data_IF_549806302118
#
_entry.id   IF_549806302118
#
_cell.length_a   1.000
_cell.length_b   1.000
_cell.length_c   1.000
_cell.angle_alpha   90.00
_cell.angle_beta   90.00
_cell.angle_gamma   90.00
#
_symmetry.space_group_name_H-M   'P 1'
#
loop_
_entity.id
_entity.type
_entity.pdbx_description
1 polymer ?
#
# COMPACT_ATOMS: atom_id res chain seq x y z
N UNK A 1 8.76 15.89 -2.13
CA UNK A 1 7.66 15.38 -3.33
C UNK A 1 7.30 13.80 -2.79
N UNK A 2 6.11 13.31 -2.76
CA UNK A 2 5.92 12.38 -2.44
C UNK A 2 5.72 10.95 -4.00
N UNK A 3 6.84 10.46 -4.11
CA UNK A 3 7.24 9.56 -5.09
C UNK A 3 5.92 8.97 -5.00
N UNK A 4 5.50 8.71 -6.54
CA UNK A 4 4.52 8.11 -6.94
C UNK A 4 4.69 6.73 -7.83
N UNK A 5 3.64 5.60 -7.76
CA UNK A 5 3.89 4.48 -8.50
C UNK A 5 2.60 4.61 -9.10
N UNK A 6 2.20 4.01 -10.55
CA UNK A 6 1.47 3.70 -11.37
C UNK A 6 1.00 2.39 -11.16
N UNK A 7 -0.16 1.69 -10.96
CA UNK A 7 -0.66 0.56 -11.18
C UNK A 7 -1.20 0.28 -12.41
N UNK A 8 -1.70 -0.63 -13.51
CA UNK A 8 -2.58 -0.63 -14.50
C UNK A 8 -3.31 -1.50 -14.72
N UNK A 9 -4.81 -1.66 -15.16
CA UNK A 9 -5.93 -2.95 -15.27
C UNK A 9 -7.11 -2.19 -15.64
N UNK A 10 -7.07 -3.03 -16.91
CA UNK A 10 -8.07 -3.26 -18.20
C UNK A 10 -7.56 -1.39 -18.80
N UNK A 11 -6.70 -1.23 -19.16
CA UNK A 11 -6.23 0.32 -19.87
C UNK A 11 -6.55 1.33 -18.47
N UNK A 12 -7.04 1.28 -17.38
CA UNK A 12 -6.79 2.35 -16.34
C UNK A 12 -5.71 2.12 -15.99
N UNK A 13 -5.69 3.36 -15.29
CA UNK A 13 -4.11 3.33 -14.47
C UNK A 13 -4.41 4.20 -13.06
N UNK A 14 -3.63 4.24 -11.97
CA UNK A 14 -4.03 4.36 -10.90
C UNK A 14 -2.77 4.21 -10.19
N UNK A 15 -2.89 5.82 -9.40
CA UNK A 15 -1.24 6.32 -9.30
C UNK A 15 -1.44 5.67 -7.53
N UNK A 16 -0.21 5.46 -6.80
CA UNK A 16 -0.15 5.19 -5.52
C UNK A 16 1.31 5.86 -4.90
N UNK A 17 0.80 6.61 -3.84
CA UNK A 17 1.79 7.31 -2.97
C UNK A 17 2.79 6.11 -2.39
N UNK A 18 4.18 6.27 -2.56
CA UNK A 18 5.11 5.35 -1.75
C UNK A 18 5.73 6.21 -1.17
N UNK A 19 6.98 5.38 0.07
CA UNK A 19 8.25 5.89 0.41
C UNK A 19 7.45 6.64 1.82
N UNK A 20 8.26 6.73 3.37
CA UNK A 20 7.90 6.58 4.07
C UNK A 20 6.55 6.12 5.08
N UNK A 21 6.28 6.09 6.21
CA UNK A 21 4.77 6.05 6.50
C UNK A 21 3.91 6.44 6.25
N UNK A 22 2.42 5.38 6.10
CA UNK A 22 1.20 5.40 5.93
C UNK A 22 0.61 6.67 6.67
N UNK A 23 -0.10 7.68 6.15
CA UNK A 23 -0.93 9.03 7.05
C UNK A 23 -1.61 8.82 7.93
N UNK A 24 -1.21 9.06 9.56
CA UNK A 24 -1.60 8.49 10.39
C UNK A 24 -1.84 7.12 10.77
N UNK A 25 -0.81 6.48 10.78
CA UNK A 25 -0.40 5.02 10.64
C UNK A 25 -0.52 4.95 12.64
N UNK A 26 0.40 5.70 13.08
CA UNK A 26 0.48 5.74 14.54
C UNK A 26 -0.37 6.62 15.33
N UNK A 27 -1.26 7.10 14.73
CA UNK A 27 -2.44 8.01 15.53
C UNK A 27 -3.33 7.17 16.32
N UNK A 28 -3.90 7.83 17.08
CA UNK A 28 -5.14 6.94 17.85
C UNK A 28 -6.17 6.14 16.85
N UNK A 29 -6.55 5.17 16.91
CA UNK A 29 -7.61 4.53 15.16
C UNK A 29 -8.81 5.50 15.49
N UNK A 30 -9.52 5.98 16.81
CA UNK A 30 -10.69 6.62 16.57
C UNK A 30 -10.48 8.18 15.61
N UNK A 31 -9.09 8.73 15.46
CA UNK A 31 -8.32 9.93 15.04
C UNK A 31 -8.49 9.28 13.34
N UNK A 32 -7.87 7.95 13.27
CA UNK A 32 -7.44 7.87 12.30
C UNK A 32 -9.08 7.39 11.05
N UNK A 33 -9.98 6.89 11.89
CA UNK A 33 -11.31 6.82 11.34
C UNK A 33 -12.34 8.14 11.26
N UNK A 34 -11.54 9.33 11.76
CA UNK A 34 -12.23 10.37 11.40
C UNK A 34 -11.68 11.25 10.56
N UNK A 35 -10.78 10.40 9.68
CA UNK A 35 -10.49 11.37 9.09
C UNK A 35 -11.32 11.57 7.44
N UNK A 36 -11.04 12.92 7.04
CA UNK A 36 -11.22 13.58 6.27
C UNK A 36 -9.99 13.78 5.00
N UNK A 37 -9.93 13.50 4.00
CA UNK A 37 -9.04 14.38 3.28
C UNK A 37 -9.75 16.04 2.83
N UNK A 38 -8.62 16.80 2.95
CA UNK A 38 -9.22 18.26 3.13
C UNK A 38 -9.55 18.83 1.85
N UNK A 39 -8.71 18.25 1.09
CA UNK A 39 -8.70 19.12 -0.12
C UNK A 39 -9.87 18.08 -1.11
N UNK A 40 -10.13 17.22 -0.97
CA UNK A 40 -11.88 16.68 -1.66
C UNK A 40 -13.08 16.87 -0.94
N UNK A 41 -12.61 17.86 -0.27
CA UNK A 41 -14.40 18.26 0.47
C UNK A 41 -14.96 19.34 -0.28
N UNK A 42 -16.21 18.86 -0.84
CA UNK A 42 -16.94 19.72 -1.84
C UNK A 42 -17.24 21.21 -0.72
N UNK A 43 -16.92 22.50 -1.08
CA UNK A 43 -17.62 23.27 -0.25
C UNK A 43 -18.59 23.92 -0.55
N UNK A 44 -19.53 24.45 0.09
CA UNK A 44 -20.97 25.50 -0.32
C UNK A 44 -21.31 25.98 -1.74
N UNK A 45 -19.81 26.62 -2.41
CA UNK A 45 -19.88 27.22 -3.65
C UNK A 45 -19.80 25.97 -4.73
N UNK A 46 -19.65 24.93 -4.24
CA UNK A 46 -19.84 23.81 -5.25
C UNK A 46 -18.24 22.95 -6.17
N UNK A 47 -17.20 23.78 -5.70
CA UNK A 47 -15.58 23.10 -5.72
C UNK A 47 -15.27 22.99 -4.65
N UNK A 48 -13.54 21.97 -5.05
CA UNK A 48 -13.22 21.01 -3.91
C UNK A 48 -12.39 22.31 -3.50
N UNK A 49 -12.27 22.16 -2.02
CA UNK A 49 -11.34 22.87 -0.90
C UNK A 49 -9.88 22.89 -1.67
N UNK A 50 -9.49 21.44 -1.86
CA UNK A 50 -8.23 22.03 -2.54
C UNK A 50 -8.35 23.11 -4.05
N UNK A 51 -8.88 22.60 -4.53
CA UNK A 51 -9.23 24.21 -5.71
C UNK A 51 -9.13 25.58 -5.60
N UNK A 52 -10.02 25.75 -4.23
CA UNK A 52 -10.14 26.72 -3.61
C UNK A 52 -8.74 27.27 -3.11
N UNK A 53 -8.55 26.17 -2.46
CA UNK A 53 -6.70 26.89 -1.96
C UNK A 53 -6.28 27.05 -2.48
N UNK A 54 -6.01 26.30 -4.02
CA UNK A 54 -5.12 26.94 -5.28
C UNK A 54 -5.12 28.05 -5.49
N UNK A 55 -6.24 28.53 -5.81
CA UNK A 55 -7.17 29.64 -6.52
C UNK A 55 -6.32 30.43 -6.16
N UNK A 56 -7.14 30.54 -4.46
CA UNK A 56 -6.64 31.61 -3.17
C UNK A 56 -4.91 31.94 -3.41
N UNK A 57 -4.17 30.77 -2.86
CA UNK A 57 -2.37 30.80 -3.21
C UNK A 57 -2.20 31.73 -4.52
N UNK A 58 -3.15 31.36 -5.70
CA UNK A 58 -2.33 32.45 -6.95
C UNK A 58 -2.92 33.84 -6.90
N UNK A 59 -3.90 34.01 -6.33
CA UNK A 59 -4.29 35.01 -6.15
C UNK A 59 -3.35 35.48 -5.20
N UNK A 60 -3.01 35.09 -4.16
CA UNK A 60 -1.87 35.89 -3.20
C UNK A 60 -0.63 35.83 -4.15
N UNK A 61 -0.57 35.09 -4.34
CA UNK A 61 0.90 35.48 -5.36
C UNK A 61 1.14 36.41 -6.51
N UNK A 62 0.06 36.52 -7.33
CA UNK A 62 -0.08 37.61 -7.87
C UNK A 62 -0.32 38.92 -7.62
N UNK A 63 -0.48 39.08 -6.33
CA UNK A 63 -0.74 40.31 -5.91
C UNK A 63 0.34 41.00 -5.13
N UNK A 64 1.46 40.19 -5.19
CA UNK A 64 2.62 40.80 -4.43
C UNK A 64 2.49 41.20 -3.08
N UNK A 65 1.66 40.62 -2.34
CA UNK A 65 1.43 40.69 -0.99
C UNK A 65 2.46 40.71 -0.14
N UNK A 66 2.35 41.82 0.80
CA UNK A 66 3.05 41.21 2.13
C UNK A 66 2.52 40.62 3.05
N UNK A 67 1.11 40.21 3.02
CA UNK A 67 0.39 38.98 3.66
C UNK A 67 0.88 37.87 3.65
N UNK A 68 0.49 37.08 4.98
CA UNK A 68 0.92 35.47 4.74
C UNK A 68 -0.19 34.77 3.72
N UNK A 69 -0.05 33.71 2.64
CA UNK A 69 -0.58 32.60 1.72
C UNK A 69 -2.17 32.79 3.32
N UNK A 70 -1.82 32.07 4.33
CA UNK A 70 -2.74 31.68 5.15
C UNK A 70 -3.70 32.60 5.50
N UNK A 71 -3.22 34.20 5.79
CA UNK A 71 -4.10 35.00 6.39
C UNK A 71 -5.22 35.59 4.90
N UNK A 72 -4.33 35.69 3.35
CA UNK A 72 -5.26 35.45 2.15
C UNK A 72 -6.63 34.57 1.96
N UNK A 73 -6.48 33.52 2.27
CA UNK A 73 -7.05 32.13 2.71
C UNK A 73 -8.13 32.77 3.14
N UNK A 74 -7.80 33.15 4.77
CA UNK A 74 -8.44 32.96 5.77
C UNK A 74 -9.67 34.26 5.59
N UNK A 75 -8.93 35.58 5.07
CA UNK A 75 -9.78 36.35 4.69
C UNK A 75 -10.62 36.12 3.68
N UNK A 76 -10.27 35.09 2.48
CA UNK A 76 -11.40 35.44 1.83
C UNK A 76 -12.29 34.19 2.16
N UNK A 77 -11.93 33.36 2.87
CA UNK A 77 -13.13 32.13 3.44
C UNK A 77 -14.17 33.11 4.16
N UNK A 78 -13.47 34.19 4.92
CA UNK A 78 -14.54 34.66 6.00
C UNK A 78 -15.49 35.93 4.68
N UNK A 79 -15.16 36.21 3.46
CA UNK A 79 -16.00 36.62 2.71
C UNK A 79 -16.85 35.63 1.73
N UNK A 80 -16.46 34.97 1.55
CA UNK A 80 -17.23 33.65 0.62
C UNK A 80 -18.26 33.02 1.43
N UNK A 81 -17.72 32.49 2.76
CA UNK A 81 -18.41 31.51 3.27
C UNK A 81 -18.75 32.43 5.33
N UNK A 82 -18.26 33.00 5.65
CA UNK A 82 -18.56 33.78 6.61
C UNK A 82 -18.13 33.56 7.69
N UNK A 83 -16.66 32.48 7.34
CA UNK A 83 -15.84 32.15 8.76
C UNK A 83 -14.61 31.99 8.32
N UNK A 84 -13.06 31.99 9.02
CA UNK A 84 -12.22 31.48 8.83
C UNK A 84 -12.08 30.14 7.99
N UNK A 85 -11.37 29.73 7.27
CA UNK A 85 -10.80 28.53 6.90
C UNK A 85 -10.80 27.34 7.28
N UNK A 86 -10.19 27.19 8.64
CA UNK A 86 -9.79 25.77 9.61
C UNK A 86 -11.10 25.50 10.41
N UNK A 87 -12.09 26.78 11.02
CA UNK A 87 -13.02 26.52 11.05
C UNK A 87 -14.18 25.80 10.25
N UNK A 88 -14.43 26.45 9.14
CA UNK A 88 -15.22 25.80 8.10
C UNK A 88 -14.63 24.57 7.81
N UNK A 89 -13.93 24.09 6.95
CA UNK A 89 -13.28 23.00 6.87
C UNK A 89 -13.26 21.98 8.11
N UNK A 90 -12.65 22.23 9.77
CA UNK A 90 -13.55 21.40 10.46
C UNK A 90 -14.65 21.09 10.70
N UNK A 91 -15.63 22.31 10.33
CA UNK A 91 -17.46 21.69 10.86
C UNK A 91 -17.91 20.88 9.35
N UNK A 92 -16.89 20.68 8.07
CA UNK A 92 -17.64 19.80 7.20
C UNK A 92 -16.66 18.72 7.49
N UNK A 93 -15.50 17.98 7.91
CA UNK A 93 -14.93 17.04 8.33
C UNK A 93 -16.20 16.58 9.35
N UNK A 94 -16.16 16.94 10.20
CA UNK A 94 -17.44 17.10 11.50
C UNK A 94 -19.02 16.08 10.56
N UNK A 95 -19.13 17.45 9.85
CA UNK A 95 -20.62 16.91 9.11
C UNK A 95 -20.38 16.23 8.33
N UNK A 96 -19.43 15.77 7.84
CA UNK A 96 -19.28 14.11 6.77
C UNK A 96 -18.89 13.41 8.02
N UNK A 97 -18.11 13.28 8.36
CA UNK A 97 -17.77 11.92 9.40
C UNK A 97 -19.03 11.09 9.93
N UNK A 98 -19.61 12.47 11.04
CA UNK A 98 -20.64 12.14 11.59
C UNK A 98 -22.25 11.46 11.22
N UNK A 99 -22.37 12.06 10.07
CA UNK A 99 -23.38 11.25 8.85
C UNK A 99 -23.09 10.26 8.33
N UNK A 100 -21.90 9.38 8.35
CA UNK A 100 -21.06 8.16 7.14
C UNK A 100 -21.23 7.14 8.73
N UNK A 101 -19.69 7.77 9.96
CA UNK A 101 -19.44 6.64 10.12
C UNK A 101 -20.42 5.90 10.93
N UNK A 102 -21.48 5.71 11.78
CA UNK A 102 -22.35 5.03 12.29
C UNK A 102 -22.51 4.31 11.35
N UNK A 103 -22.83 4.20 9.66
CA UNK A 103 -23.53 3.30 8.56
C UNK A 103 -22.17 2.38 8.18
N UNK A 104 -20.58 2.43 8.58
CA UNK A 104 -19.99 2.05 7.92
C UNK A 104 -19.44 0.47 9.10
N UNK A 105 -20.15 0.62 10.22
CA UNK A 105 -20.44 -0.71 11.12
C UNK A 105 -21.25 -1.72 11.43
N UNK A 106 -22.43 -1.05 11.30
CA UNK A 106 -24.16 -1.78 11.18
C UNK A 106 -24.16 -3.27 10.48
N UNK A 107 -24.62 -3.98 11.50
CA UNK A 107 -25.03 -5.45 11.22
C UNK A 107 -26.11 -5.75 10.83
N UNK A 108 -26.34 -5.02 9.33
CA UNK A 108 -27.33 -5.09 8.73
C UNK A 108 -27.39 -4.73 7.44
N UNK A 109 -28.47 -5.14 6.52
CA UNK A 109 -28.20 -4.70 4.97
C UNK A 109 -28.49 -2.71 5.24
N UNK A 110 -27.63 -2.14 4.11
CA UNK A 110 -28.05 -0.79 4.30
C UNK A 110 -28.54 -0.46 3.30
N UNK A 111 -29.92 0.65 3.51
CA UNK A 111 -30.65 0.95 2.62
C UNK A 111 -29.67 2.16 1.31
N UNK A 112 -30.49 2.10 0.07
CA UNK A 112 -30.09 2.82 -1.10
C UNK A 112 -29.67 4.26 -0.54
N UNK A 113 -30.20 5.05 0.61
CA UNK A 113 -30.38 6.32 1.05
C UNK A 113 -29.20 6.58 1.91
N UNK A 114 -28.98 5.15 2.75
CA UNK A 114 -27.33 5.02 3.58
C UNK A 114 -26.29 5.04 2.83
N UNK A 115 -26.69 4.16 1.73
CA UNK A 115 -25.36 4.00 0.72
C UNK A 115 -24.89 5.02 0.02
N UNK A 116 -26.18 6.02 -0.42
CA UNK A 116 -25.34 7.26 -1.12
C UNK A 116 -24.86 8.51 0.11
N UNK A 117 -25.17 8.21 1.42
CA UNK A 117 -24.80 9.06 2.29
C UNK A 117 -23.29 8.60 2.57
N UNK A 118 -23.14 7.27 2.15
CA UNK A 118 -21.17 6.84 2.30
C UNK A 118 -20.79 7.15 1.10
N UNK A 119 -21.57 6.70 -0.07
CA UNK A 119 -20.46 7.33 -1.15
C UNK A 119 -20.41 8.94 -1.24
N UNK A 120 -21.30 9.86 -0.70
CA UNK A 120 -21.15 11.20 -0.54
C UNK A 120 -20.12 11.27 0.18
N UNK A 121 -19.99 10.75 1.47
CA UNK A 121 -18.76 10.79 2.23
C UNK A 121 -17.51 10.77 1.57
N UNK A 122 -16.92 9.34 0.65
CA UNK A 122 -16.27 8.78 0.34
C UNK A 122 -15.53 9.66 -0.92
N UNK A 123 -16.90 10.95 -1.57
CA UNK A 123 -16.27 11.39 -2.05
C UNK A 123 -15.76 12.86 -1.82
N UNK A 124 -16.09 13.08 -0.84
CA UNK A 124 -15.95 14.15 0.15
C UNK A 124 -14.63 14.06 0.95
N UNK A 125 -13.70 13.08 1.11
CA UNK A 125 -12.43 12.54 1.55
C UNK A 125 -12.59 11.89 2.63
N UNK A 126 -13.83 11.38 2.95
CA UNK A 126 -13.71 10.49 4.10
C UNK A 126 -12.81 9.11 3.83
N UNK A 127 -11.61 9.01 4.53
CA UNK A 127 -11.02 7.88 4.26
C UNK A 127 -11.45 6.11 4.20
N UNK A 128 -11.69 6.28 5.90
CA UNK A 128 -12.83 5.15 5.89
C UNK A 128 -14.14 4.50 5.37
N UNK A 129 -14.51 5.64 4.40
CA UNK A 129 -15.93 5.26 3.37
C UNK A 129 -15.42 4.99 1.91
N UNK A 130 -13.89 5.77 1.74
CA UNK A 130 -13.18 5.23 0.68
C UNK A 130 -12.97 3.58 0.57
N UNK A 131 -12.45 3.13 1.47
CA UNK A 131 -12.08 1.51 2.21
C UNK A 131 -13.20 0.99 2.05
N UNK A 132 -13.81 1.64 2.60
CA UNK A 132 -15.05 0.50 2.79
C UNK A 132 -15.97 0.56 1.85
N UNK A 133 -16.29 0.74 0.76
CA UNK A 133 -16.74 1.26 -0.41
C UNK A 133 -15.76 -0.06 -1.63
N UNK A 134 -14.35 0.62 -1.43
CA UNK A 134 -13.61 0.11 -2.02
C UNK A 134 -13.51 -2.05 -1.72
N UNK A 135 -13.34 -1.91 -0.74
CA UNK A 135 -13.19 -3.38 0.04
C UNK A 135 -14.78 -3.95 -0.57
N UNK A 136 -15.53 -3.52 -0.36
CA UNK A 136 -16.66 -4.32 -0.82
C UNK A 136 -17.25 -4.18 -2.29
N UNK A 137 -16.46 -3.14 -3.11
CA UNK A 137 -16.40 -4.14 -4.74
C UNK A 137 -15.56 -4.77 -5.40
N UNK A 138 -14.10 -4.58 -4.23
CA UNK A 138 -13.05 -5.74 -4.55
C UNK A 138 -13.44 -7.23 -4.15
N UNK A 139 -14.47 -8.18 -3.15
CA UNK A 139 -14.88 -8.85 -2.92
C UNK A 139 -16.31 -9.51 -3.88
N UNK A 140 -16.67 -8.54 -4.64
CA UNK A 140 -17.38 -8.65 -5.78
C UNK A 140 -16.92 -8.72 -7.12
N UNK A 141 -15.33 -8.77 -7.03
CA UNK A 141 -14.09 -8.56 -8.35
C UNK A 141 -15.29 -7.44 -9.44
N UNK A 142 -15.14 -6.34 -8.41
CA UNK A 142 -15.50 -5.29 -9.30
C UNK A 142 -14.26 -4.07 -9.59
N UNK A 143 -13.80 -3.87 -10.84
CA UNK A 143 -12.73 -3.16 -10.94
C UNK A 143 -12.99 -1.91 -10.39
N UNK A 144 -13.93 -1.51 -10.42
CA UNK A 144 -13.84 0.45 -9.25
C UNK A 144 -13.77 0.19 -8.20
N UNK A 145 -13.44 -1.00 -7.63
CA UNK A 145 -12.75 -1.31 -6.56
C UNK A 145 -11.15 -0.27 -6.48
N UNK A 146 -10.21 -0.80 -7.49
CA UNK A 146 -9.12 0.16 -7.63
C UNK A 146 -8.99 1.53 -7.53
N UNK A 147 -10.06 2.21 -8.21
CA UNK A 147 -10.24 3.90 -8.04
C UNK A 147 -10.63 3.88 -6.59
N UNK A 148 -11.68 3.32 -5.40
CA UNK A 148 -11.65 3.89 -4.17
C UNK A 148 -10.55 3.78 -3.24
N UNK A 149 -9.90 2.49 -3.40
CA UNK A 149 -8.64 1.88 -2.39
C UNK A 149 -7.61 2.51 -2.98
N UNK A 150 -7.30 2.95 -4.43
CA UNK A 150 -5.73 4.08 -4.32
C UNK A 150 -6.08 5.13 -4.02
N UNK A 151 -7.21 5.66 -3.80
CA UNK A 151 -7.48 7.14 -3.24
C UNK A 151 -7.72 6.94 -1.60
N UNK A 152 -8.25 6.21 -1.35
CA UNK A 152 -7.68 5.72 0.48
C UNK A 152 -6.28 5.56 0.92
N UNK A 153 -5.69 4.75 0.19
CA UNK A 153 -4.31 4.55 -0.03
C UNK A 153 -3.64 5.84 0.17
N UNK A 154 -3.93 6.86 -0.88
CA UNK A 154 -3.19 8.20 -0.76
C UNK A 154 -3.50 8.55 0.02
N UNK A 155 -5.07 8.92 1.08
CA UNK A 155 -5.31 9.61 1.66
C UNK A 155 -4.82 8.95 3.31
N UNK A 156 -3.91 7.80 3.50
CA UNK A 156 -3.40 7.15 4.66
C UNK A 156 -3.78 6.08 5.12
N UNK A 157 -4.80 5.40 4.40
CA UNK A 157 -5.41 3.89 4.48
C UNK A 157 -4.46 2.64 4.49
N UNK A 158 -4.00 2.50 5.59
CA UNK A 158 -2.82 1.06 5.48
C UNK A 158 -3.30 -0.20 5.22
N UNK A 159 -4.68 -0.26 4.86
CA UNK A 159 -4.94 -1.12 4.17
C UNK A 159 -4.93 -1.58 3.35
N UNK A 160 -5.14 -0.40 2.57
CA UNK A 160 -6.14 -0.27 1.44
C UNK A 160 -5.01 -0.87 -0.24
N UNK A 161 -4.07 -0.90 0.08
CA UNK A 161 -3.03 -1.10 -1.07
C UNK A 161 -2.96 -2.99 -1.18
N UNK A 162 -3.01 -3.32 0.35
CA UNK A 162 -2.96 -4.61 0.91
C UNK A 162 -4.28 -5.30 0.16
N UNK A 163 -5.51 -4.59 -0.21
CA UNK A 163 -7.22 -5.06 -0.83
C UNK A 163 -6.66 -4.73 -1.85
N UNK A 164 -6.02 -3.64 -2.98
CA UNK A 164 -5.65 -4.13 -4.25
C UNK A 164 -4.52 -4.84 -4.29
N UNK A 165 -3.49 -5.43 -3.86
CA UNK A 165 -2.63 -6.85 -4.46
C UNK A 165 -3.85 -7.98 -4.01
N UNK A 166 -4.78 -8.23 -2.94
CA UNK A 166 -5.74 -9.24 -2.97
C UNK A 166 -6.34 -9.39 -4.28
N UNK A 167 -6.96 -8.33 -4.79
CA UNK A 167 -7.93 -7.85 -5.79
C UNK A 167 -6.88 -8.50 -7.18
N UNK A 168 -6.18 -8.20 -7.74
CA UNK A 168 -5.23 -7.99 -8.66
C UNK A 168 -4.04 -9.85 -8.97
N UNK A 169 -4.03 -10.24 -7.69
CA UNK A 169 -4.12 -11.71 -7.22
C UNK A 169 -5.11 -12.35 -8.21
N UNK A 170 -6.38 -12.13 -7.52
CA UNK A 170 -7.74 -12.60 -8.27
C UNK A 170 -7.65 -12.84 -9.28
N UNK A 171 -7.27 -11.87 -9.94
CA UNK A 171 -7.68 -11.37 -11.74
C UNK A 171 -6.20 -11.75 -12.55
N UNK A 172 -5.29 -12.40 -11.82
CA UNK A 172 -4.23 -12.60 -12.33
C UNK A 172 -3.15 -11.71 -12.26
N UNK A 173 -2.99 -9.99 -12.60
CA UNK A 173 -2.09 -9.53 -12.45
C UNK A 173 -1.19 -9.32 -11.65
N UNK A 174 -0.39 -10.26 -11.70
CA UNK A 174 0.80 -10.78 -10.35
C UNK A 174 1.29 -9.72 -10.98
N UNK A 175 1.96 -8.64 -11.31
CA UNK A 175 3.06 -7.72 -11.33
C UNK A 175 2.19 -6.67 -10.27
N UNK A 176 1.50 -5.87 -10.74
CA UNK A 176 0.76 -5.20 -9.97
C UNK A 176 0.35 -5.33 -8.54
N UNK A 177 0.06 -7.02 -8.56
CA UNK A 177 -0.69 -7.23 -7.42
C UNK A 177 1.07 -7.29 -6.18
N UNK A 178 1.67 -7.80 -6.83
CA UNK A 178 3.09 -7.79 -5.99
C UNK A 178 3.55 -6.62 -5.53
N UNK A 179 3.39 -5.34 -6.36
CA UNK A 179 3.97 -4.09 -6.69
C UNK A 179 3.03 -3.08 -4.74
N UNK A 180 2.27 -3.80 -4.93
CA UNK A 180 0.63 -3.23 -4.14
C UNK A 180 1.13 -4.21 -2.99
N UNK A 181 1.61 -4.64 -3.01
CA UNK A 181 1.67 -5.94 -1.52
C UNK A 181 3.08 -5.37 -0.49
N UNK A 182 4.28 -5.13 -1.34
CA UNK A 182 5.41 -4.34 -1.35
C UNK A 182 5.37 -3.03 -1.21
N UNK A 183 4.79 -2.42 -1.61
CA UNK A 183 4.00 -0.72 -1.18
C UNK A 183 3.28 -0.83 0.47
N UNK A 184 2.05 -1.75 0.36
CA UNK A 184 1.55 -1.97 1.67
C UNK A 184 2.51 -2.34 2.70
N UNK A 185 3.37 -3.18 2.74
CA UNK A 185 4.15 -3.24 3.72
C UNK A 185 4.98 -2.54 4.12
N UNK A 186 6.06 -2.22 3.31
CA UNK A 186 7.00 -0.81 2.87
C UNK A 186 6.07 0.61 3.63
N UNK A 187 5.06 0.45 3.63
CA UNK A 187 3.78 1.91 4.57
C UNK A 187 3.50 1.33 5.99
N UNK A 188 3.64 -0.08 6.46
CA UNK A 188 3.04 -0.02 7.47
C UNK A 188 2.11 -1.20 7.80
N UNK A 189 1.40 -2.10 6.68
CA UNK A 189 0.59 -3.02 6.65
C UNK A 189 1.53 -4.41 7.18
N UNK A 190 1.11 -4.73 8.47
CA UNK A 190 1.75 -5.72 9.48
C UNK A 190 1.06 -6.87 8.13
N UNK A 191 -0.19 -6.89 8.08
CA UNK A 191 -0.65 -7.99 6.85
C UNK A 191 0.12 -8.44 6.07
N UNK A 192 0.29 -7.33 5.32
CA UNK A 192 1.10 -7.11 3.80
C UNK A 192 2.42 -7.53 4.21
N UNK A 193 2.94 -6.84 5.19
CA UNK A 193 4.77 -7.61 5.63
C UNK A 193 4.72 -8.77 6.43
N UNK A 194 3.47 -9.36 6.69
CA UNK A 194 3.91 -10.79 6.76
C UNK A 194 3.46 -11.81 5.78
N UNK A 195 2.53 -11.28 4.61
CA UNK A 195 2.24 -11.77 3.38
C UNK A 195 3.32 -11.76 2.30
N UNK A 196 4.12 -11.16 2.27
CA UNK A 196 5.55 -10.97 1.11
C UNK A 196 6.42 -12.24 1.57
N UNK A 197 6.40 -12.76 2.99
CA UNK A 197 6.73 -13.83 2.88
C UNK A 197 5.43 -15.24 2.91
N UNK A 198 4.57 -14.75 2.38
CA UNK A 198 3.90 -15.98 1.84
C UNK A 198 4.27 -16.75 0.81
N UNK A 199 4.03 -17.94 0.88
CA UNK A 199 4.38 -19.33 -0.19
C UNK A 199 3.61 -19.07 -1.42
N UNK A 200 2.19 -18.84 -1.45
CA UNK A 200 1.37 -18.90 -2.46
C UNK A 200 1.89 -17.27 -3.06
N UNK A 201 2.45 -16.20 -2.65
CA UNK A 201 3.41 -15.39 -3.34
C UNK A 201 4.04 -15.30 -4.00
N UNK A 202 4.83 -16.04 -3.66
CA UNK A 202 5.92 -16.81 -4.39
C UNK A 202 5.94 -17.45 -5.50
N UNK A 203 5.13 -18.47 -5.50
CA UNK A 203 4.60 -19.20 -6.50
C UNK A 203 3.82 -18.17 -7.64
N UNK A 204 3.14 -16.91 -7.22
CA UNK A 204 2.11 -16.65 -8.22
C UNK A 204 3.14 -16.06 -8.64
N UNK A 205 4.08 -15.46 -8.07
CA UNK A 205 5.49 -14.83 -8.99
C UNK A 205 6.31 -15.12 -9.57
N UNK A 206 6.64 -16.52 -9.27
CA UNK A 206 7.55 -17.21 -10.19
C UNK A 206 6.61 -18.25 -11.78
N UNK A 207 5.61 -18.20 -11.19
CA UNK A 207 4.49 -18.97 -12.00
C UNK A 207 4.49 -18.00 -13.31
N UNK A 208 4.43 -16.60 -12.74
CA UNK A 208 3.78 -15.47 -13.92
C UNK A 208 4.38 -15.34 -15.01
N UNK A 209 3.61 -15.78 -16.15
CA UNK A 209 3.71 -15.24 -17.91
C UNK A 209 5.12 -14.29 -18.24
N UNK A 210 4.79 -12.96 -17.34
CA UNK A 210 5.09 -11.45 -17.13
C UNK A 210 5.83 -11.60 -16.47
N UNK A 211 7.30 -12.83 -15.83
CA UNK A 211 8.21 -12.73 -14.83
C UNK A 211 8.99 -11.62 -15.32
N UNK A 212 9.31 -11.28 -16.56
CA UNK A 212 10.53 -10.33 -16.83
C UNK A 212 9.85 -8.93 -16.15
N UNK A 213 8.86 -8.32 -16.81
CA UNK A 213 7.85 -7.34 -15.63
C UNK A 213 7.99 -7.28 -14.68
N UNK A 214 8.20 -8.19 -14.29
CA UNK A 214 7.37 -8.78 -12.80
C UNK A 214 8.67 -8.89 -11.94
N UNK A 215 9.91 -8.68 -12.61
CA UNK A 215 11.30 -8.54 -12.10
C UNK A 215 11.45 -6.73 -12.02
N UNK A 216 11.59 -6.02 -13.33
CA UNK A 216 11.83 -4.63 -14.12
C UNK A 216 10.72 -3.44 -12.88
N UNK A 217 9.44 -4.09 -12.33
CA UNK A 217 8.92 -3.47 -11.27
C UNK A 217 9.32 -3.28 -9.95
N UNK A 218 10.44 -3.92 -9.35
CA UNK A 218 10.79 -3.79 -8.04
C UNK A 218 12.20 -2.74 -7.87
N UNK A 219 12.55 -2.37 -9.04
CA UNK A 219 13.64 -1.35 -9.00
C UNK A 219 12.99 -0.02 -8.52
N UNK A 220 12.01 0.25 -9.19
CA UNK A 220 11.19 1.73 -8.53
C UNK A 220 11.00 1.77 -6.96
N UNK A 221 11.15 0.68 -6.60
CA UNK A 221 10.59 0.21 -4.94
C UNK A 221 11.89 0.38 -4.51
N UNK A 222 12.96 -0.35 -4.60
CA UNK A 222 13.95 -0.25 -4.27
C UNK A 222 14.36 1.00 -3.78
N UNK A 223 14.72 1.79 -5.11
CA UNK A 223 15.19 3.24 -4.97
C UNK A 223 14.43 3.75 -3.74
N UNK A 224 13.10 3.66 -3.80
CA UNK A 224 12.55 4.32 -3.31
C UNK A 224 12.45 4.63 -1.45
N UNK A 225 12.80 3.31 -0.77
CA UNK A 225 13.33 3.50 -0.03
C UNK A 225 14.26 1.99 0.69
N UNK A 226 15.27 2.11 1.44
CA UNK A 226 16.37 1.46 2.00
C UNK A 226 16.07 -0.29 2.98
N UNK A 227 14.38 0.42 3.23
CA UNK A 227 13.77 -0.54 3.59
C UNK A 227 12.79 -1.84 2.56
N UNK A 228 12.59 -1.67 1.97
CA UNK A 228 11.88 -1.79 1.15
C UNK A 228 12.11 -4.04 0.82
N UNK A 229 10.70 -4.16 1.27
CA UNK A 229 10.30 -5.68 0.66
C UNK A 229 10.70 -6.11 -0.41
N UNK A 230 10.88 -5.11 -1.62
CA UNK A 230 11.24 -5.42 -3.04
C UNK A 230 12.70 -6.05 -3.26
N UNK A 231 13.15 -5.92 -2.27
CA UNK A 231 14.73 -6.17 -2.15
C UNK A 231 14.84 -8.11 -2.06
N UNK A 232 13.54 -8.29 -1.17
CA UNK A 232 13.69 -9.81 -1.22
C UNK A 232 13.30 -10.73 -2.54
N UNK A 233 12.30 -10.47 -2.80
CA UNK A 233 11.87 -10.80 -4.09
C UNK A 233 13.18 -11.02 -5.26
N UNK A 234 13.43 -9.46 -5.00
CA UNK A 234 14.40 -9.49 -5.92
C UNK A 234 15.70 -10.02 -6.09
N UNK A 235 16.39 -10.62 -4.71
CA UNK A 235 17.47 -11.52 -3.79
C UNK A 235 17.05 -13.06 -4.64
N UNK A 236 16.01 -13.45 -4.27
CA UNK A 236 15.10 -14.65 -4.97
C UNK A 236 15.38 -14.25 -6.48
N UNK A 237 14.74 -13.71 -7.37
CA UNK A 237 14.98 -13.65 -8.60
C UNK A 237 16.77 -14.03 -9.31
N UNK A 238 17.47 -13.24 -8.73
CA UNK A 238 18.71 -13.07 -8.95
C UNK A 238 20.01 -14.59 -8.30
N UNK A 239 18.92 -15.08 -7.20
CA UNK A 239 19.89 -16.60 -6.81
C UNK A 239 19.21 -17.61 -8.12
N UNK A 240 18.32 -17.28 -8.49
CA UNK A 240 17.23 -17.99 -9.42
C UNK A 240 17.89 -18.41 -11.12
N UNK A 241 18.76 -17.12 -11.06
CA UNK A 241 19.61 -16.91 -12.14
C UNK A 241 20.77 -17.02 -12.11
N UNK A 242 21.42 -17.98 -10.86
CA UNK A 242 22.80 -17.90 -10.73
C UNK A 242 23.51 -16.83 -10.78
N UNK A 243 22.72 -15.56 -10.68
CA UNK A 243 23.57 -14.41 -9.81
C UNK A 243 23.51 -14.11 -8.75
N UNK A 244 24.46 -15.39 -7.77
CA UNK A 244 24.76 -15.63 -6.31
C UNK A 244 25.23 -14.13 -5.81
N UNK A 245 26.30 -13.37 -6.05
CA UNK A 245 26.84 -12.74 -5.47
C UNK A 245 25.88 -11.04 -5.34
N UNK A 246 25.09 -10.82 -6.10
CA UNK A 246 23.88 -9.59 -6.14
C UNK A 246 22.94 -10.18 -5.48
N UNK A 247 22.51 -11.19 -5.57
CA UNK A 247 21.32 -12.04 -4.53
C UNK A 247 21.38 -11.66 -3.28
N UNK A 248 22.42 -12.64 -3.25
CA UNK A 248 22.95 -12.06 -1.59
C UNK A 248 23.27 -11.00 -0.97
N UNK A 249 23.83 -9.84 -1.78
CA UNK A 249 23.88 -8.89 -1.50
C UNK A 249 22.32 -7.83 -1.45
N UNK A 250 21.69 -8.26 -2.15
CA UNK A 250 20.04 -7.32 -1.85
C UNK A 250 19.42 -8.24 -0.76
N UNK A 251 19.71 -9.70 -0.40
CA UNK A 251 18.91 -10.68 0.66
C UNK A 251 19.75 -10.03 2.19
N UNK A 252 20.89 -9.74 2.20
CA UNK A 252 21.83 -8.59 3.61
C UNK A 252 20.97 -7.69 3.79
N UNK A 253 20.99 -6.80 2.26
CA UNK A 253 20.78 -5.21 2.43
C UNK A 253 19.17 -5.63 3.13
N UNK A 254 17.84 -6.41 3.09
CA UNK A 254 17.10 -6.48 3.35
C UNK A 254 17.00 -7.12 4.53
N UNK A 255 17.96 -8.23 5.45
CA UNK A 255 17.78 -8.46 6.20
C UNK A 255 18.65 -7.44 7.62
N UNK A 256 19.33 -6.83 7.08
CA UNK A 256 19.47 -5.57 7.87
C UNK A 256 18.42 -4.58 8.03
N UNK A 257 17.86 -4.12 7.10
CA UNK A 257 16.52 -2.97 6.70
C UNK A 257 15.28 -4.09 6.43
N UNK A 258 14.62 -4.78 7.44
CA UNK A 258 13.25 -5.45 6.38
C UNK A 258 12.47 -4.71 6.36
N UNK A 259 11.76 -3.81 7.91
CA UNK A 259 10.74 -2.87 7.54
C UNK A 259 10.84 -1.72 8.31
N UNK A 260 10.19 -0.57 7.96
CA UNK A 260 10.71 0.73 8.14
C UNK A 260 10.19 0.98 9.56
N UNK A 261 11.29 1.68 10.26
CA UNK A 261 11.62 2.00 11.22
C UNK A 261 10.47 3.45 12.00
N UNK A 262 9.59 2.66 13.25
CA UNK A 262 8.56 3.41 13.50
C UNK A 262 9.25 4.49 14.66
N UNK A 263 8.97 5.59 15.41
CA UNK A 263 9.37 6.16 16.43
C UNK A 263 9.30 5.18 17.48
N UNK A 264 10.57 5.27 18.66
CA UNK A 264 10.48 4.46 19.52
C UNK A 264 9.30 4.30 20.25
N UNK A 265 8.33 5.13 20.70
CA UNK A 265 7.23 5.36 21.55
C UNK A 265 6.13 4.81 20.66
N UNK A 266 6.23 4.08 19.56
CA UNK A 266 5.26 3.18 18.97
C UNK A 266 5.69 1.55 18.73
N UNK A 267 6.72 1.33 19.35
CA UNK A 267 7.36 -0.06 18.97
C UNK A 267 6.59 -0.66 19.96
N UNK A 268 6.21 -2.08 18.75
CA UNK A 268 5.20 -2.64 20.14
C UNK A 268 6.01 -4.41 19.71
N UNK A 269 5.24 -5.32 20.99
CA UNK A 269 5.99 -6.96 20.43
C UNK A 269 5.96 -7.28 19.00
N UNK A 270 4.96 -6.79 18.62
CA UNK A 270 4.28 -6.94 17.00
C UNK A 270 5.51 -6.78 16.04
N UNK A 271 5.64 -5.65 16.17
CA UNK A 271 6.68 -4.75 15.25
C UNK A 271 7.78 -5.79 15.41
N UNK A 272 8.48 -6.09 16.72
CA UNK A 272 9.99 -6.75 16.91
C UNK A 272 9.59 -7.97 16.54
N UNK A 273 8.44 -8.89 17.12
CA UNK A 273 8.42 -9.98 16.16
C UNK A 273 8.50 -10.48 14.78
N UNK A 274 7.54 -9.54 14.06
CA UNK A 274 7.97 -9.14 12.77
C UNK A 274 9.53 -9.01 12.06
N UNK A 275 10.30 -8.23 12.73
CA UNK A 275 11.66 -8.31 12.59
C UNK A 275 12.36 -8.98 12.86
N UNK A 276 12.19 -10.00 13.78
CA UNK A 276 13.16 -11.32 14.03
C UNK A 276 12.98 -12.38 13.06
N UNK A 277 11.78 -12.33 12.80
CA UNK A 277 11.30 -13.32 11.70
C UNK A 277 11.86 -13.27 10.30
N UNK A 278 11.78 -11.98 10.09
CA UNK A 278 12.31 -11.79 8.35
C UNK A 278 14.08 -11.47 8.85
N UNK A 279 14.24 -10.94 9.80
CA UNK A 279 15.55 -11.58 9.85
C UNK A 279 15.92 -13.00 10.26
N UNK A 280 15.71 -13.79 10.97
CA UNK A 280 15.91 -15.29 10.97
C UNK A 280 15.64 -16.24 9.76
N UNK A 281 14.85 -15.92 8.82
CA UNK A 281 14.15 -16.51 7.37
C UNK A 281 15.36 -16.47 6.41
N UNK A 282 15.51 -14.81 6.23
CA UNK A 282 16.80 -14.39 5.75
C UNK A 282 18.35 -14.86 5.67
N UNK A 283 18.70 -15.05 7.30
CA UNK A 283 19.72 -15.23 7.64
C UNK A 283 19.82 -17.06 7.23
N UNK A 284 19.31 -17.31 7.51
CA UNK A 284 19.31 -18.76 7.26
C UNK A 284 19.79 -19.18 5.80
N UNK A 285 18.87 -18.93 5.03
CA UNK A 285 19.23 -19.31 3.68
C UNK A 285 20.96 -18.06 2.88
N UNK A 286 20.89 -17.08 3.81
CA UNK A 286 22.00 -16.65 3.54
C UNK A 286 23.32 -17.48 3.82
N UNK A 287 23.22 -18.11 5.16
CA UNK A 287 24.38 -19.40 5.85
C UNK A 287 24.13 -20.29 5.29
N UNK A 288 23.46 -20.65 4.17
CA UNK A 288 23.14 -22.02 3.40
C UNK A 288 24.59 -21.25 2.07
N UNK A 289 23.67 -20.25 1.35
CA UNK A 289 24.39 -20.30 0.35
C UNK A 289 25.89 -19.68 0.41
N UNK A 290 26.42 -18.58 1.37
CA UNK A 290 27.67 -18.65 1.88
C UNK A 290 28.71 -19.54 1.99
N UNK A 291 27.68 -20.73 2.65
CA UNK A 291 28.72 -22.06 2.74
C UNK A 291 28.95 -22.69 2.11
N UNK A 292 28.37 -22.76 0.54
CA UNK A 292 28.39 -23.17 -0.55
C UNK A 292 27.29 -24.14 -0.76
N UNK A 293 26.10 -23.95 0.00
CA UNK A 293 25.28 -25.29 -0.11
C UNK A 293 24.13 -24.84 -1.91
N UNK A 294 24.22 -25.69 -2.64
CA UNK A 294 23.49 -25.70 -3.37
C UNK A 294 22.11 -24.82 -3.46
N UNK A 295 22.41 -23.88 -4.53
CA UNK A 295 21.16 -22.79 -4.43
C UNK A 295 19.74 -23.35 -4.02
N UNK A 296 19.73 -24.67 -5.21
CA UNK A 296 18.34 -25.24 -5.22
C UNK A 296 17.50 -26.02 -3.85
N UNK A 297 18.91 -26.26 -3.01
CA UNK A 297 18.46 -27.22 -1.88
C UNK A 297 18.35 -25.87 -0.79
N UNK A 298 19.09 -24.88 -0.60
CA UNK A 298 18.69 -23.86 0.10
C UNK A 298 17.53 -23.27 -0.24
N UNK A 299 17.14 -22.54 -1.66
CA UNK A 299 15.69 -21.90 -1.58
C UNK A 299 14.48 -23.43 -1.36
N UNK A 300 14.95 -24.21 -1.19
CA UNK A 300 13.52 -25.71 -1.09
C UNK A 300 13.48 -25.12 0.35
N UNK A 301 14.87 -25.18 1.28
CA UNK A 301 14.65 -25.28 2.68
C UNK A 301 13.60 -23.72 3.38
N UNK A 302 14.15 -22.83 2.76
CA UNK A 302 13.75 -21.89 2.90
C UNK A 302 12.48 -21.44 2.65
N UNK A 303 11.58 -22.23 1.55
CA UNK A 303 10.44 -22.30 1.33
C UNK A 303 9.47 -23.03 1.98
N UNK A 304 9.89 -24.33 2.88
CA UNK A 304 9.60 -24.93 4.22
C UNK A 304 9.07 -24.01 5.43
N UNK A 305 9.87 -22.64 5.33
CA UNK A 305 10.19 -22.14 6.81
C UNK A 305 8.87 -20.78 6.70
N UNK A 306 8.61 -20.88 5.06
CA UNK A 306 7.41 -19.64 4.28
C UNK A 306 6.46 -19.93 5.11
N UNK A 307 5.38 -19.01 5.77
CA UNK A 307 4.09 -19.14 6.12
C UNK A 307 3.30 -19.20 4.94
N UNK A 308 2.14 -19.83 5.16
CA UNK A 308 0.59 -19.79 4.00
C UNK A 308 0.06 -18.86 4.04
N UNK A 309 0.00 -17.77 3.37
CA UNK A 309 -0.84 -16.43 2.77
C UNK A 309 -2.35 -16.66 2.77
N UNK A 310 -3.33 -16.48 3.04
CA UNK A 310 -4.60 -16.32 2.18
C UNK A 310 -4.98 -14.70 1.98
N UNK A 311 -3.86 -14.42 0.44
CA UNK A 311 -4.03 -13.27 0.09
C UNK A 311 -5.48 -13.28 -1.37
N UNK A 312 -5.13 -15.04 -1.52
CA UNK A 312 -5.84 -15.45 -3.17
C UNK A 312 -6.61 -16.55 -2.39
N UNK A 313 -7.86 -16.61 -3.34
CA UNK A 313 -8.28 -17.81 -3.30
C UNK A 313 -7.43 -19.14 -3.80
N UNK A 314 -6.09 -19.01 -4.42
CA UNK A 314 -5.22 -20.04 -4.30
C UNK A 314 -4.46 -20.47 -3.44
N UNK A 315 -5.07 -21.87 -2.89
CA UNK A 315 -4.22 -22.59 -1.84
C UNK A 315 -3.00 -23.28 -2.99
N UNK A 316 -1.54 -23.26 -2.57
CA UNK A 316 -0.68 -23.70 -3.44
C UNK A 316 -0.37 -24.93 -2.99
N UNK A 317 0.62 -25.94 -3.73
CA UNK A 317 1.24 -26.77 -2.69
C UNK A 317 2.81 -26.53 -2.44
N UNK A 318 3.17 -26.58 -1.65
CA UNK A 318 4.42 -26.72 -1.20
C UNK A 318 5.36 -27.62 -2.41
N UNK A 319 4.78 -28.69 -2.92
CA UNK A 319 5.36 -30.19 -3.66
C UNK A 319 5.79 -29.10 -4.74
N UNK A 320 4.46 -28.09 -5.43
CA UNK A 320 4.59 -27.15 -6.70
C UNK A 320 5.69 -26.67 -6.83
N UNK A 321 6.04 -25.39 -5.48
CA UNK A 321 6.93 -24.36 -5.49
C UNK A 321 8.55 -25.71 -5.68
N UNK A 322 8.47 -26.30 -5.10
CA UNK A 322 9.63 -27.12 -5.11
C UNK A 322 9.89 -27.93 -6.27
N UNK A 323 9.16 -28.49 -7.38
CA UNK A 323 9.31 -28.55 -8.65
C UNK A 323 9.27 -27.38 -9.57
N UNK A 324 9.03 -26.44 -9.61
CA UNK A 324 9.22 -25.23 -10.04
C UNK A 324 10.16 -24.79 -10.08
N UNK A 325 10.67 -24.41 -8.65
CA UNK A 325 12.29 -23.77 -8.77
C UNK A 325 13.89 -24.65 -9.52
N UNK A 326 12.88 -25.66 -9.66
CA UNK A 326 14.16 -27.20 -10.00
C UNK A 326 13.56 -26.90 -11.92
N UNK A 327 12.89 -26.82 -11.82
CA UNK A 327 12.53 -26.28 -13.62
C UNK A 327 13.57 -24.71 -14.04
N UNK A 328 13.04 -23.76 -13.20
CA UNK A 328 13.60 -22.28 -13.37
C UNK A 328 15.21 -22.58 -13.48
N UNK A 329 15.84 -22.92 -12.11
CA UNK A 329 17.03 -23.19 -11.99
C UNK A 329 18.05 -23.73 -13.50
N UNK A 330 17.64 -24.96 -13.35
CA UNK A 330 17.80 -26.31 -14.52
C UNK A 330 17.68 -25.20 -16.50
N UNK A 331 16.62 -24.16 -16.03
CA UNK A 331 16.84 -23.94 -17.48
C UNK A 331 17.35 -22.49 -17.72
N UNK A 332 18.35 -22.26 -16.85
CA UNK A 332 19.23 -21.34 -16.36
C UNK A 332 20.65 -21.71 -16.44
N UNK A 333 20.54 -23.20 -16.38
CA UNK A 333 21.98 -23.89 -16.09
C UNK A 333 22.52 -24.51 -18.02
N UNK A 334 21.43 -24.38 -18.63
CA UNK A 334 21.37 -24.98 -19.97
C UNK A 334 21.64 -23.77 -21.07
#
# INVERSE_FOLDING_TARGET
>A
MHNQIAISYNNESYSLIVGGWANYLHSNPKDADQLVYTDDIILPSGETAGDYKKARKAEHDAAASSSKVKAHLNQSSINDFGCEWDTLIQNHKKLIHNRCFPLLFINRKRTTEEQLLINKAASNGHISAMFWIGTALSDGLNENCLYWLSRAHNCGHVGAAYEIASFLFNQGNVADALRCLVISADRGCDLAFNAIFGADILISVLQTKKLKETQEMLEPLIECSHYSGARYFKSIFQLINNQTHEGLKLLWEFHENPKNLPPESVRDDVFYNQLNIAKDLTKDLIMQVDKGEPIVTSLQEHIKNLRPCILSNHKSDVNELNKLFRELINKNNN
#
